data_IF_016842237110
#
_entry.id   IF_016842237110
#
_cell.length_a   1.000
_cell.length_b   1.000
_cell.length_c   1.000
_cell.angle_alpha   90.00
_cell.angle_beta   90.00
_cell.angle_gamma   90.00
#
_symmetry.space_group_name_H-M   'P 1'
#
loop_
_entity.id
_entity.type
_entity.pdbx_description
1 polymer ?
#
# COMPACT_ATOMS: atom_id res chain seq x y z
N UNK A 1 -19.77 -90.52 28.10
CA UNK A 1 -19.13 -89.48 28.61
C UNK A 1 -19.50 -88.72 27.41
N UNK A 2 -19.88 -87.27 27.43
CA UNK A 2 -20.51 -86.37 28.74
C UNK A 2 -21.89 -86.17 28.29
N UNK A 3 -22.43 -84.95 29.64
CA UNK A 3 -23.95 -84.22 29.63
C UNK A 3 -23.22 -82.96 28.93
N UNK A 4 -24.21 -82.40 28.53
CA UNK A 4 -24.63 -81.07 28.70
C UNK A 4 -26.27 -80.54 29.58
N UNK A 5 -26.75 -80.36 30.12
CA UNK A 5 -28.47 -79.50 30.57
C UNK A 5 -28.04 -78.68 31.40
N UNK A 6 -28.17 -76.86 31.26
CA UNK A 6 -29.78 -76.63 31.37
C UNK A 6 -30.22 -75.32 30.77
N UNK A 7 -31.20 -75.03 30.43
CA UNK A 7 -31.51 -73.59 30.24
C UNK A 7 -32.76 -72.90 31.57
N UNK A 8 -32.50 -71.24 31.33
CA UNK A 8 -33.66 -70.86 31.66
C UNK A 8 -34.05 -69.54 31.56
N UNK A 9 -34.54 -68.48 30.55
CA UNK A 9 -36.21 -68.20 30.97
C UNK A 9 -36.02 -66.94 31.61
N UNK A 10 -37.19 -65.74 30.79
CA UNK A 10 -37.17 -64.77 31.05
C UNK A 10 -38.28 -64.03 31.52
N UNK A 11 -38.21 -62.68 31.63
CA UNK A 11 -39.52 -62.18 31.77
C UNK A 11 -39.79 -60.27 31.74
N UNK A 12 -39.75 -59.78 30.81
CA UNK A 12 -40.35 -58.43 30.67
C UNK A 12 -41.18 -57.41 32.04
N UNK A 13 -40.90 -55.94 31.86
CA UNK A 13 -41.26 -54.73 30.80
C UNK A 13 -40.69 -53.95 31.05
N UNK A 14 -41.10 -52.88 30.52
CA UNK A 14 -40.69 -51.56 29.92
C UNK A 14 -40.73 -49.94 30.98
N UNK A 15 -39.68 -49.45 30.61
CA UNK A 15 -39.91 -48.03 31.40
C UNK A 15 -39.19 -46.99 30.58
N UNK A 16 -40.18 -45.62 30.48
CA UNK A 16 -40.26 -45.02 29.31
C UNK A 16 -39.36 -44.02 28.69
N UNK A 17 -38.93 -43.78 26.88
CA UNK A 17 -38.21 -42.78 26.30
C UNK A 17 -38.30 -41.21 27.04
N UNK A 18 -37.22 -40.92 27.37
CA UNK A 18 -36.97 -39.73 28.27
C UNK A 18 -36.63 -38.80 26.22
N UNK A 19 -37.40 -37.52 26.18
CA UNK A 19 -37.68 -36.81 24.90
C UNK A 19 -35.92 -36.72 24.54
N UNK A 20 -35.71 -36.53 23.31
CA UNK A 20 -34.13 -36.29 22.61
C UNK A 20 -34.03 -34.62 22.88
N UNK A 21 -33.37 -34.16 23.44
CA UNK A 21 -33.05 -33.22 23.11
C UNK A 21 -32.71 -32.55 21.86
N UNK A 22 -33.42 -31.79 21.39
CA UNK A 22 -33.38 -31.26 20.02
C UNK A 22 -31.34 -30.63 19.97
N UNK A 23 -30.93 -31.23 18.66
CA UNK A 23 -29.84 -30.78 18.64
C UNK A 23 -29.74 -29.26 18.35
N UNK A 24 -28.81 -28.37 18.64
CA UNK A 24 -28.08 -26.88 18.64
C UNK A 24 -28.12 -27.00 17.52
N UNK A 25 -29.19 -25.74 16.59
CA UNK A 25 -29.01 -24.93 15.40
C UNK A 25 -27.14 -25.45 14.29
N UNK A 26 -27.27 -25.61 13.56
CA UNK A 26 -26.00 -25.55 12.75
C UNK A 26 -25.52 -24.46 12.91
N UNK A 27 -24.50 -24.55 13.25
CA UNK A 27 -23.07 -23.28 13.37
C UNK A 27 -23.17 -22.79 12.01
N UNK A 28 -23.41 -21.13 11.16
CA UNK A 28 -23.06 -20.46 10.38
C UNK A 28 -21.85 -21.45 9.72
N UNK A 29 -22.42 -21.53 8.52
CA UNK A 29 -21.01 -22.26 7.38
C UNK A 29 -20.19 -20.96 7.43
N UNK A 30 -18.67 -21.49 7.91
CA UNK A 30 -17.46 -20.42 7.84
C UNK A 30 -17.52 -20.81 6.01
N UNK A 31 -17.82 -19.71 4.87
CA UNK A 31 -18.00 -19.30 3.88
C UNK A 31 -15.86 -19.40 4.02
N UNK A 32 -15.57 -20.68 3.26
CA UNK A 32 -14.01 -20.04 2.86
C UNK A 32 -13.39 -19.08 2.57
N UNK A 33 -11.94 -18.91 2.76
CA UNK A 33 -11.96 -17.56 2.55
C UNK A 33 -12.03 -16.94 0.64
N UNK A 34 -12.95 -16.27 0.94
CA UNK A 34 -13.12 -15.49 -1.26
C UNK A 34 -11.93 -15.20 -1.46
N UNK A 35 -11.41 -15.18 -2.97
CA UNK A 35 -10.25 -15.18 -3.70
C UNK A 35 -10.23 -13.61 -3.06
N UNK A 36 -9.31 -13.37 -2.88
CA UNK A 36 -8.60 -11.33 -2.50
C UNK A 36 -9.01 -10.47 -3.87
N UNK A 37 -9.36 -11.32 -5.08
CA UNK A 37 -9.75 -10.33 -5.88
C UNK A 37 -11.17 -10.34 -6.20
N UNK A 38 -12.06 -10.80 -5.44
CA UNK A 38 -13.43 -10.40 -5.15
C UNK A 38 -13.97 -9.58 -4.31
N UNK A 39 -12.96 -8.97 -3.16
CA UNK A 39 -13.54 -8.55 -2.42
C UNK A 39 -14.19 -7.30 -3.16
N UNK A 40 -15.32 -6.66 -2.49
CA UNK A 40 -16.19 -5.76 -2.21
C UNK A 40 -15.09 -4.20 -1.69
N UNK A 41 -15.74 -3.06 -1.81
CA UNK A 41 -14.54 -1.88 -1.86
C UNK A 41 -14.70 -1.72 0.00
N UNK A 42 -16.08 -2.15 0.30
CA UNK A 42 -16.14 -2.11 2.11
C UNK A 42 -15.20 -3.22 2.60
N UNK A 43 -14.93 -4.65 2.32
CA UNK A 43 -14.75 -5.71 2.80
C UNK A 43 -12.98 -5.55 2.67
N UNK A 44 -12.44 -4.58 1.46
CA UNK A 44 -10.90 -4.23 1.94
C UNK A 44 -10.47 -3.28 2.97
N UNK A 45 -11.49 -2.50 2.72
CA UNK A 45 -11.56 -1.19 3.92
C UNK A 45 -11.83 -2.19 5.79
N UNK A 46 -12.55 -2.74 5.82
CA UNK A 46 -12.30 -3.79 7.29
C UNK A 46 -11.35 -4.69 7.00
N UNK A 47 -10.73 -5.14 5.70
CA UNK A 47 -9.55 -5.90 6.24
C UNK A 47 -8.32 -5.12 6.23
N UNK A 48 -8.12 -3.81 5.90
CA UNK A 48 -6.77 -3.29 6.30
C UNK A 48 -7.29 -2.81 7.40
N UNK A 49 -8.24 -2.52 8.27
CA UNK A 49 -8.44 -2.44 9.75
C UNK A 49 -8.02 -3.54 10.70
N UNK A 50 -8.17 -4.62 10.34
CA UNK A 50 -7.70 -5.87 10.55
C UNK A 50 -6.18 -5.96 10.40
N UNK A 51 -5.83 -5.32 9.52
CA UNK A 51 -4.77 -5.75 9.40
C UNK A 51 -3.36 -4.66 9.95
N UNK A 52 -3.63 -3.36 10.42
CA UNK A 52 -3.44 -2.34 11.29
C UNK A 52 -3.52 -2.61 12.51
N UNK A 53 -4.34 -3.27 12.68
CA UNK A 53 -4.89 -3.67 14.24
C UNK A 53 -3.92 -4.85 14.34
N UNK A 54 -3.76 -5.50 13.65
CA UNK A 54 -2.38 -7.04 14.15
C UNK A 54 -1.08 -6.00 13.99
N UNK A 55 -1.10 -5.11 13.35
CA UNK A 55 0.34 -4.36 12.93
C UNK A 55 1.08 -4.10 14.57
N UNK A 56 2.35 -4.61 14.87
CA UNK A 56 2.86 -4.68 15.99
C UNK A 56 2.64 -5.90 17.11
N UNK A 57 1.30 -6.65 16.82
CA UNK A 57 1.70 -8.10 17.68
C UNK A 57 2.23 -8.68 17.66
N UNK A 58 2.60 -9.21 18.96
CA UNK A 58 3.42 -10.47 18.60
C UNK A 58 3.44 -11.76 18.25
N UNK A 59 4.11 -12.13 17.18
CA UNK A 59 3.67 -13.66 16.27
C UNK A 59 2.91 -13.70 16.00
N UNK A 60 2.61 -12.79 14.58
CA UNK A 60 2.19 -12.43 13.42
C UNK A 60 2.87 -13.15 12.11
N UNK A 61 2.76 -14.04 11.42
CA UNK A 61 3.68 -13.60 10.24
C UNK A 61 3.33 -12.11 8.99
N UNK A 62 4.61 -11.84 9.50
CA UNK A 62 5.29 -10.58 8.56
C UNK A 62 4.43 -10.16 7.51
N UNK A 63 5.28 -11.23 6.57
CA UNK A 63 5.49 -11.84 5.00
C UNK A 63 4.22 -11.83 4.48
N UNK A 64 3.43 -12.95 5.06
CA UNK A 64 1.79 -12.95 4.77
C UNK A 64 1.01 -11.53 4.98
N UNK A 65 1.20 -10.93 5.93
CA UNK A 65 0.48 -9.62 5.99
C UNK A 65 0.90 -8.57 4.69
N UNK A 66 2.41 -8.57 4.08
CA UNK A 66 2.56 -8.24 3.29
C UNK A 66 1.97 -8.08 1.90
N UNK A 67 1.99 -9.55 1.68
CA UNK A 67 1.51 -10.23 0.49
C UNK A 67 -0.33 -9.89 0.50
N UNK A 68 -0.87 -10.06 1.44
CA UNK A 68 -2.00 -9.45 1.97
C UNK A 68 -2.05 -8.18 1.18
N UNK A 69 -1.61 -7.43 1.88
CA UNK A 69 -1.87 -6.05 1.33
C UNK A 69 -1.79 -5.40 -0.12
N UNK A 70 -0.70 -6.10 -0.44
CA UNK A 70 -0.12 -6.43 -1.94
C UNK A 70 -1.39 -6.70 -3.02
N UNK A 71 -2.18 -7.82 -2.55
CA UNK A 71 -2.98 -8.16 -3.04
C UNK A 71 -4.70 -7.33 -3.17
N UNK A 72 -4.72 -6.64 -2.02
CA UNK A 72 -5.15 -5.43 -1.60
C UNK A 72 -5.54 -4.61 -2.46
N UNK A 73 -4.17 -3.89 -2.75
CA UNK A 73 -4.02 -2.74 -3.41
C UNK A 73 -4.36 -3.22 -5.38
N UNK A 74 -4.11 -4.70 -5.31
CA UNK A 74 -4.36 -4.94 -6.94
C UNK A 74 -6.12 -4.72 -7.14
N UNK A 75 -6.80 -4.81 -6.12
CA UNK A 75 -8.20 -5.38 -5.74
C UNK A 75 -9.16 -4.17 -6.18
N UNK A 76 -8.31 -2.77 -5.45
CA UNK A 76 -9.27 -1.80 -5.47
C UNK A 76 -9.33 -1.13 -6.63
N UNK A 77 -10.24 -0.35 -6.78
CA UNK A 77 -10.85 0.43 -7.65
C UNK A 77 -10.42 2.24 -7.78
N UNK A 78 -10.79 2.62 -6.25
CA UNK A 78 -10.44 3.80 -5.56
C UNK A 78 -9.41 4.45 -5.92
N UNK A 79 -8.58 5.41 -6.20
CA UNK A 79 -7.57 6.16 -6.15
C UNK A 79 -7.54 6.44 -5.14
N UNK A 80 -8.07 7.16 -3.87
CA UNK A 80 -7.44 7.18 -2.95
C UNK A 80 -7.02 6.10 -2.23
N UNK A 81 -7.81 4.95 -2.09
CA UNK A 81 -7.70 3.72 -1.25
C UNK A 81 -6.27 2.86 -1.77
N UNK A 82 -6.19 3.52 -2.92
CA UNK A 82 -4.75 2.84 -3.45
C UNK A 82 -3.59 3.51 -2.60
N UNK A 83 -3.77 4.67 -3.13
CA UNK A 83 -2.65 5.56 -2.07
C UNK A 83 -2.71 4.74 -0.94
N UNK A 84 -3.64 4.52 -0.01
CA UNK A 84 -3.55 4.29 1.15
C UNK A 84 -3.09 2.90 1.31
N UNK A 85 -3.12 1.85 1.24
CA UNK A 85 -2.89 0.97 1.02
C UNK A 85 -1.81 0.20 0.61
N UNK A 86 -1.07 1.47 -0.93
CA UNK A 86 0.61 1.35 -1.26
C UNK A 86 0.96 1.94 0.34
N UNK A 87 0.98 2.95 0.51
CA UNK A 87 1.49 3.87 1.97
C UNK A 87 1.76 2.54 2.67
N UNK A 88 0.70 1.96 2.85
CA UNK A 88 1.06 0.47 4.27
C UNK A 88 2.02 -0.39 3.69
N UNK A 89 1.57 -0.63 2.31
CA UNK A 89 3.28 -1.05 2.12
C UNK A 89 4.22 -1.24 2.24
N UNK A 90 4.85 0.05 2.13
CA UNK A 90 5.65 0.87 1.98
C UNK A 90 6.48 0.88 3.33
N UNK A 91 5.35 1.18 4.37
CA UNK A 91 5.60 1.36 5.88
C UNK A 91 6.12 0.03 5.92
N UNK A 92 5.51 -0.97 6.41
CA UNK A 92 5.47 -2.24 6.75
C UNK A 92 6.61 -3.03 6.47
N UNK A 93 7.07 -2.87 4.71
CA UNK A 93 8.55 -3.14 4.25
C UNK A 93 9.39 -2.26 4.91
N UNK A 94 9.52 -0.86 5.29
CA UNK A 94 10.03 -0.47 6.14
C UNK A 94 10.52 -0.83 7.76
N UNK A 95 9.26 -1.05 8.30
CA UNK A 95 9.66 -1.71 9.93
C UNK A 95 10.47 -3.29 9.48
N UNK A 96 10.11 -3.95 8.37
CA UNK A 96 10.66 -5.38 8.51
C UNK A 96 12.25 -5.09 8.35
N UNK A 97 12.64 -4.34 7.59
CA UNK A 97 14.01 -3.83 7.15
C UNK A 97 14.83 -2.72 8.04
N UNK A 98 13.75 -2.29 9.23
CA UNK A 98 14.87 -1.37 9.99
C UNK A 98 15.71 -2.17 10.91
N UNK A 99 16.69 -2.15 10.36
CA UNK A 99 18.14 -2.60 10.78
C UNK A 99 19.39 -1.41 10.75
N UNK A 100 20.02 -1.26 11.57
CA UNK A 100 21.41 -0.43 11.50
C UNK A 100 22.23 -1.42 10.83
N UNK A 101 22.78 -2.40 11.27
CA UNK A 101 24.07 -3.15 10.75
C UNK A 101 23.88 -4.30 9.90
N UNK A 102 22.50 -4.04 8.85
CA UNK A 102 22.24 -4.45 7.64
C UNK A 102 21.27 -3.52 6.53
N UNK A 103 21.89 -3.70 5.35
CA UNK A 103 21.29 -2.74 4.13
C UNK A 103 20.27 -3.68 4.07
N UNK A 104 18.98 -2.52 3.71
CA UNK A 104 18.07 -3.72 2.54
C UNK A 104 18.16 -4.36 1.83
N UNK A 105 17.71 -5.91 1.42
CA UNK A 105 18.18 -6.33 0.33
C UNK A 105 17.95 -6.05 -1.30
N UNK A 106 18.48 -5.88 -2.15
CA UNK A 106 18.45 -5.14 -3.36
C UNK A 106 16.85 -4.95 -4.14
N UNK A 107 16.76 -6.41 -4.10
CA UNK A 107 15.21 -7.18 -4.57
C UNK A 107 14.38 -6.57 -3.74
N UNK A 108 14.11 -6.59 -2.25
CA UNK A 108 13.40 -5.69 -1.56
C UNK A 108 13.44 -3.83 -1.76
N UNK A 109 14.42 -3.44 -2.01
CA UNK A 109 14.38 -2.08 -2.54
C UNK A 109 13.51 -1.69 -3.54
N UNK A 110 14.06 -2.23 -4.77
CA UNK A 110 13.49 -2.09 -5.78
C UNK A 110 12.27 -2.65 -5.81
N UNK A 111 11.66 -3.64 -5.12
CA UNK A 111 9.99 -3.34 -5.02
C UNK A 111 9.57 -2.22 -3.89
N UNK A 112 9.84 -1.72 -3.61
CA UNK A 112 9.55 -0.45 -2.32
C UNK A 112 9.95 0.83 -3.74
N UNK A 113 10.51 0.53 -4.20
CA UNK A 113 10.98 2.23 -5.55
C UNK A 113 9.79 1.58 -6.36
N UNK A 114 9.06 0.74 -7.03
CA UNK A 114 8.30 -0.28 -7.99
C UNK A 114 6.98 0.27 -7.25
N UNK A 115 6.88 0.25 -6.01
CA UNK A 115 5.69 1.24 -5.15
C UNK A 115 5.53 2.44 -4.43
N UNK A 116 6.50 2.98 -4.64
CA UNK A 116 6.40 4.76 -4.80
C UNK A 116 6.22 5.19 -5.73
N UNK A 117 7.03 4.53 -6.93
CA UNK A 117 6.20 5.22 -8.16
C UNK A 117 5.44 5.09 -8.68
N UNK A 118 4.47 3.86 -8.18
CA UNK A 118 3.08 4.05 -8.81
C UNK A 118 2.41 4.76 -7.75
N UNK A 119 2.47 5.16 -6.33
CA UNK A 119 1.70 6.37 -5.27
C UNK A 119 2.01 7.70 -6.37
N UNK A 120 3.15 7.66 -7.05
CA UNK A 120 3.40 8.84 -7.48
C UNK A 120 2.54 9.16 -8.70
N UNK A 121 2.56 8.05 -9.60
CA UNK A 121 1.76 8.02 -11.03
C UNK A 121 0.15 8.20 -10.57
N UNK A 122 -0.43 7.29 -9.12
CA UNK A 122 -1.69 7.69 -8.94
C UNK A 122 -1.63 9.02 -8.28
N UNK A 123 -0.95 9.90 -7.93
CA UNK A 123 -1.20 11.11 -7.37
C UNK A 123 -1.53 12.21 -8.08
N UNK A 124 -0.53 11.75 -9.10
CA UNK A 124 -0.33 13.15 -10.80
C UNK A 124 -1.90 12.59 -11.71
N UNK A 125 -1.84 11.48 -11.48
CA UNK A 125 -3.00 10.92 -12.05
C UNK A 125 -4.82 11.43 -11.54
N UNK A 126 -4.75 11.94 -10.69
CA UNK A 126 -5.59 12.42 -9.56
C UNK A 126 -5.34 13.78 -9.01
N UNK A 127 -4.89 14.85 -9.42
CA UNK A 127 -5.18 16.15 -8.90
C UNK A 127 -5.57 16.53 -7.53
N UNK A 128 -7.09 15.96 -7.87
CA UNK A 128 -7.59 16.62 -6.68
C UNK A 128 -8.42 15.69 -5.27
N UNK A 129 -6.95 14.95 -5.50
CA UNK A 129 -6.99 14.23 -3.73
C UNK A 129 -6.28 15.09 -3.37
N UNK A 130 -7.03 14.98 -2.14
CA UNK A 130 -6.59 16.11 -0.61
C UNK A 130 -5.96 15.00 -0.03
N UNK A 131 -4.38 14.76 -0.26
CA UNK A 131 -3.44 13.64 0.84
C UNK A 131 -3.65 14.78 2.07
N UNK A 132 -3.69 14.12 3.11
CA UNK A 132 -3.57 14.60 4.20
C UNK A 132 -2.48 13.81 5.09
N UNK A 133 -1.70 14.11 5.58
CA UNK A 133 -0.22 13.69 6.12
C UNK A 133 -1.07 13.89 7.57
N UNK A 134 -0.74 11.75 8.11
CA UNK A 134 -0.98 11.68 9.46
C UNK A 134 0.41 11.95 10.35
N UNK A 135 0.96 13.03 10.74
CA UNK A 135 1.96 12.93 11.17
C UNK A 135 1.92 12.30 12.99
N UNK A 136 2.49 10.96 12.81
CA UNK A 136 3.01 10.14 13.72
C UNK A 136 3.19 8.56 13.31
N UNK A 137 4.64 8.55 13.94
CA UNK A 137 5.44 7.34 13.92
C UNK A 137 4.57 6.19 14.51
N UNK A 138 3.38 5.72 14.63
CA UNK A 138 2.70 5.42 15.41
C UNK A 138 1.24 5.15 14.85
N UNK A 139 1.07 4.25 13.62
CA UNK A 139 -0.13 4.31 12.44
C UNK A 139 -1.84 3.47 13.57
N UNK A 140 -1.16 3.72 14.64
CA UNK A 140 -2.29 3.40 16.38
C UNK A 140 -3.51 4.12 15.92
N UNK A 141 -3.42 5.28 15.73
CA UNK A 141 -4.79 6.36 15.78
C UNK A 141 -5.28 6.48 14.20
N UNK A 142 -5.02 6.19 13.23
CA UNK A 142 -5.52 6.25 11.88
C UNK A 142 -6.71 5.71 11.77
N UNK A 143 -7.53 6.85 12.07
CA UNK A 143 -9.40 6.32 12.04
C UNK A 143 -9.43 6.58 10.44
N UNK A 144 -9.45 5.47 9.61
CA UNK A 144 -9.78 5.58 8.36
C UNK A 144 -10.48 6.90 7.66
N UNK A 145 -10.25 7.72 7.00
CA UNK A 145 -11.01 8.79 6.49
C UNK A 145 -11.45 8.85 5.08
N UNK A 146 -11.19 7.46 4.55
CA UNK A 146 -11.59 6.90 2.93
C UNK A 146 -12.60 6.01 3.39
N UNK A 147 -13.47 6.15 4.73
CA UNK A 147 -14.67 4.96 4.60
C UNK A 147 -15.51 5.08 3.37
N UNK A 148 -16.23 4.15 2.95
CA UNK A 148 -17.32 4.49 1.90
C UNK A 148 -18.58 4.56 2.45
N UNK A 149 -19.13 6.06 2.15
CA UNK A 149 -20.70 6.34 2.88
C UNK A 149 -20.97 5.60 1.50
N UNK A 150 -21.92 5.17 1.71
CA UNK A 150 -22.69 3.94 1.47
C UNK A 150 -24.10 5.17 0.33
N UNK A 151 -23.54 5.22 -0.67
CA UNK A 151 -24.62 5.60 -1.54
C UNK A 151 -25.81 4.62 -2.01
N UNK A 152 -27.24 5.32 -2.81
CA UNK A 152 -28.14 3.97 -2.36
C UNK A 152 -28.20 3.31 -3.04
N UNK A 153 -26.79 3.37 -4.35
CA UNK A 153 -26.73 2.63 -5.53
C UNK A 153 -25.78 1.75 -5.58
N UNK A 154 -25.35 0.21 -5.65
CA UNK A 154 -24.21 -0.65 -5.84
C UNK A 154 -23.33 -0.21 -6.43
N UNK A 155 -22.91 0.79 -7.01
CA UNK A 155 -21.60 1.28 -8.14
C UNK A 155 -21.36 2.58 -8.00
N UNK A 156 -21.79 3.31 -7.52
CA UNK A 156 -21.43 4.72 -7.45
C UNK A 156 -20.91 5.28 -6.39
N UNK A 157 -19.64 5.37 -5.88
CA UNK A 157 -18.96 5.92 -4.69
C UNK A 157 -18.11 7.15 -5.35
N UNK A 158 -18.42 8.03 -4.39
CA UNK A 158 -17.90 9.72 -4.72
C UNK A 158 -16.58 9.45 -3.98
N UNK A 159 -15.78 9.50 -4.92
CA UNK A 159 -14.48 9.77 -4.16
C UNK A 159 -13.69 10.55 -3.96
N UNK A 160 -14.96 11.08 -3.11
CA UNK A 160 -14.29 12.66 -1.98
C UNK A 160 -13.71 12.55 -0.44
N UNK A 161 -13.33 11.36 -0.48
CA UNK A 161 -12.41 10.96 1.29
C UNK A 161 -10.94 11.93 0.98
N UNK A 162 -10.72 12.56 1.94
CA UNK A 162 -9.48 12.97 2.33
C UNK A 162 -8.57 11.80 2.34
N UNK A 163 -7.46 11.58 1.44
CA UNK A 163 -6.64 10.06 1.87
C UNK A 163 -6.01 10.46 2.48
N UNK A 164 -5.45 9.37 3.48
CA UNK A 164 -4.76 10.16 4.52
C UNK A 164 -3.49 8.69 4.22
N UNK A 165 -1.91 9.63 3.92
CA UNK A 165 -0.78 8.34 3.74
C UNK A 165 -0.37 8.37 4.99
N UNK A 166 -0.17 6.83 5.44
CA UNK A 166 0.82 6.56 6.54
C UNK A 166 2.73 7.39 6.50
N UNK A 167 2.58 8.69 6.67
CA UNK A 167 3.53 9.56 6.22
C UNK A 167 3.57 9.91 4.80
N UNK A 168 4.80 11.12 4.70
CA UNK A 168 4.63 11.88 3.31
C UNK A 168 5.10 11.49 2.87
N UNK A 169 5.35 11.90 1.27
CA UNK A 169 5.66 10.93 0.08
C UNK A 169 7.24 11.45 0.11
N UNK A 170 7.97 12.39 0.58
CA UNK A 170 8.85 12.99 1.20
C UNK A 170 9.58 11.64 1.86
N UNK A 171 8.87 11.12 3.12
CA UNK A 171 9.58 10.68 4.43
C UNK A 171 10.22 9.11 3.43
N UNK A 172 9.03 8.49 2.72
CA UNK A 172 9.36 7.39 1.66
C UNK A 172 10.56 7.50 0.87
N UNK A 173 10.80 9.04 -0.05
CA UNK A 173 11.77 9.33 -0.60
C UNK A 173 13.19 9.40 -0.17
N UNK A 174 13.22 9.70 1.22
CA UNK A 174 14.17 10.04 2.34
C UNK A 174 14.56 9.09 2.55
N UNK A 175 13.50 7.91 3.09
CA UNK A 175 14.71 6.64 4.00
C UNK A 175 14.85 5.93 2.82
N UNK A 176 14.37 6.00 1.23
CA UNK A 176 14.37 4.82 0.34
C UNK A 176 16.13 5.25 -0.18
N UNK A 177 16.28 6.49 -0.07
CA UNK A 177 17.95 7.36 -0.56
C UNK A 177 18.76 6.91 0.51
N UNK A 178 18.28 7.18 1.50
CA UNK A 178 19.33 6.40 2.77
C UNK A 178 19.50 5.03 3.12
N UNK A 179 18.63 4.10 2.53
CA UNK A 179 18.95 3.03 2.68
C UNK A 179 19.70 2.24 1.30
N UNK A 180 19.67 3.43 0.23
CA UNK A 180 20.62 3.71 -1.25
C UNK A 180 22.06 3.42 -0.50
N UNK A 181 22.41 4.54 0.25
CA UNK A 181 23.86 4.80 0.91
C UNK A 181 24.13 3.94 1.31
N UNK A 182 23.51 3.33 2.54
CA UNK A 182 23.76 2.64 3.14
C UNK A 182 24.24 1.12 2.73
N UNK A 183 23.62 1.15 1.73
CA UNK A 183 23.09 -0.34 0.99
C UNK A 183 25.00 0.14 0.11
N UNK A 184 25.52 0.76 -0.43
CA UNK A 184 26.79 1.05 -1.35
C UNK A 184 28.05 1.31 0.16
N UNK A 185 27.71 1.80 0.79
CA UNK A 185 28.85 1.43 2.05
C UNK A 185 29.21 0.20 2.79
N UNK A 186 28.31 -0.54 2.70
CA UNK A 186 28.41 -1.73 3.17
C UNK A 186 29.05 -2.46 2.10
N UNK A 187 28.66 -2.83 0.61
CA UNK A 187 29.62 -3.26 -0.04
C UNK A 187 30.80 -2.88 -0.39
N UNK A 188 31.97 -3.76 -1.04
CA UNK A 188 33.09 -3.71 -1.46
C UNK A 188 33.02 -2.97 -3.00
N UNK A 189 33.73 -1.50 -2.53
CA UNK A 189 34.09 -0.62 -3.70
C UNK A 189 34.58 -1.58 -5.10
N UNK A 190 35.26 -2.45 -4.76
CA UNK A 190 35.83 -3.18 -6.13
C UNK A 190 35.17 -4.67 -6.29
N UNK A 191 34.13 -5.01 -6.09
CA UNK A 191 32.87 -5.78 -6.16
C UNK A 191 32.17 -5.68 -7.40
N UNK A 192 31.69 -6.66 -8.49
CA UNK A 192 30.84 -6.12 -9.48
C UNK A 192 29.69 -5.63 -8.62
N UNK A 193 29.25 -6.37 -7.34
CA UNK A 193 28.10 -5.86 -7.10
C UNK A 193 27.19 -4.67 -6.72
N UNK A 194 29.15 -3.67 -6.55
CA UNK A 194 29.08 -2.42 -5.65
C UNK A 194 28.30 -1.89 -7.26
N UNK A 195 28.86 -1.84 -8.37
CA UNK A 195 29.08 -1.46 -9.65
C UNK A 195 27.53 -1.95 -10.18
N UNK A 196 27.26 -2.74 -9.72
CA UNK A 196 25.82 -3.06 -10.08
C UNK A 196 24.84 -2.11 -9.50
N UNK A 197 25.29 -2.35 -8.43
CA UNK A 197 23.74 -1.20 -7.02
C UNK A 197 24.19 -0.10 -7.35
N UNK A 198 25.37 0.67 -7.97
CA UNK A 198 25.46 2.16 -8.26
C UNK A 198 24.68 2.63 -9.12
N UNK A 199 24.23 1.80 -10.59
CA UNK A 199 23.85 1.97 -11.35
C UNK A 199 22.20 2.30 -10.99
N UNK A 200 21.58 1.55 -9.88
CA UNK A 200 20.46 1.70 -9.20
C UNK A 200 20.56 3.38 -9.01
N UNK A 201 21.06 4.44 -8.74
CA UNK A 201 20.88 5.66 -8.68
C UNK A 201 20.39 6.51 -9.64
N UNK A 202 20.88 5.53 -10.88
CA UNK A 202 19.93 6.70 -11.99
C UNK A 202 18.67 6.66 -12.01
N UNK A 203 17.74 5.74 -11.84
CA UNK A 203 16.30 5.61 -11.14
C UNK A 203 16.18 6.33 -10.52
N UNK A 204 16.81 6.57 -9.43
CA UNK A 204 16.38 7.25 -7.72
C UNK A 204 16.39 8.44 -8.12
N UNK A 205 17.45 9.17 -8.67
CA UNK A 205 17.44 10.54 -8.86
C UNK A 205 16.82 10.70 -10.20
N UNK A 206 15.74 10.41 -11.13
CA UNK A 206 14.83 10.33 -12.20
C UNK A 206 13.65 10.30 -11.21
N UNK A 207 13.62 9.59 -10.24
CA UNK A 207 12.11 9.57 -8.87
C UNK A 207 12.14 10.77 -8.27
N UNK A 208 13.39 11.14 -7.88
CA UNK A 208 13.36 12.28 -7.03
C UNK A 208 13.26 13.49 -7.74
N UNK A 209 13.35 13.83 -9.22
CA UNK A 209 12.77 15.09 -9.62
C UNK A 209 11.42 14.42 -10.24
N UNK A 210 10.90 13.72 -10.84
CA UNK A 210 8.93 13.74 -10.34
C UNK A 210 8.68 13.59 -8.97
N UNK A 211 9.30 13.62 -8.11
CA UNK A 211 8.35 14.02 -6.48
C UNK A 211 8.85 15.28 -6.92
N UNK A 212 9.79 16.11 -6.97
CA UNK A 212 10.07 17.34 -6.66
C UNK A 212 9.22 18.16 -7.88
N UNK A 213 8.82 17.38 -9.25
CA UNK A 213 7.68 18.67 -9.94
C UNK A 213 6.55 18.24 -9.93
N UNK A 214 6.08 17.23 -8.95
CA UNK A 214 4.86 16.68 -7.91
C UNK A 214 4.85 17.78 -6.70
N UNK A 215 5.84 17.98 -6.48
CA UNK A 215 5.47 19.17 -5.29
C UNK A 215 5.76 20.29 -5.83
N UNK A 216 5.76 20.87 -6.99
CA UNK A 216 5.69 22.06 -7.91
C UNK A 216 4.75 22.17 -8.30
N UNK A 217 3.54 21.25 -8.77
CA UNK A 217 2.40 21.51 -9.50
C UNK A 217 1.66 21.44 -8.32
N UNK A 218 1.58 21.34 -7.05
CA UNK A 218 0.88 21.68 -5.99
C UNK A 218 0.57 23.46 -5.48
N UNK A 219 -0.76 23.90 -5.25
CA UNK A 219 -0.61 25.36 -5.19
C UNK A 219 0.36 26.09 -4.32
N UNK A 220 0.91 27.32 -4.36
CA UNK A 220 1.59 27.81 -3.60
C UNK A 220 1.61 28.06 -2.36
N UNK A 221 0.43 27.82 -1.88
CA UNK A 221 -0.07 27.51 -0.60
C UNK A 221 0.57 26.32 0.81
N UNK A 222 1.05 25.33 -0.27
CA UNK A 222 1.36 24.16 0.07
C UNK A 222 2.85 24.02 0.55
N UNK A 223 3.16 23.44 1.64
CA UNK A 223 4.50 23.23 2.10
C UNK A 223 5.95 23.24 1.35
N UNK A 224 6.32 24.47 0.47
CA UNK A 224 7.40 24.56 -0.39
C UNK A 224 8.71 24.05 0.55
N UNK A 225 8.60 23.80 2.06
CA UNK A 225 9.62 23.24 2.74
C UNK A 225 9.93 21.69 1.94
N UNK A 226 8.97 20.96 1.57
CA UNK A 226 9.61 19.48 1.50
C UNK A 226 10.18 19.85 -0.15
N UNK A 227 9.21 20.56 -1.16
CA UNK A 227 10.02 20.50 -1.85
C UNK A 227 11.43 20.76 -2.23
N UNK A 228 11.57 21.93 -1.40
CA UNK A 228 13.23 22.45 -1.03
C UNK A 228 14.18 21.15 0.01
N UNK A 229 13.67 20.06 0.56
CA UNK A 229 14.30 18.92 0.77
C UNK A 229 14.60 18.14 0.01
N UNK A 230 13.43 18.01 -1.41
CA UNK A 230 13.48 16.90 -2.02
C UNK A 230 15.09 17.57 -3.05
N UNK A 231 14.74 18.84 -3.67
CA UNK A 231 15.67 19.73 -4.32
C UNK A 231 17.20 19.51 -3.75
N UNK A 232 17.77 19.18 -2.33
CA UNK A 232 18.85 19.31 -1.66
C UNK A 232 19.11 17.74 -1.88
N UNK A 233 18.50 16.79 -2.09
CA UNK A 233 19.26 15.39 -2.37
C UNK A 233 19.49 15.22 -3.52
N UNK A 234 18.47 15.73 -4.71
CA UNK A 234 18.72 15.66 -6.11
C UNK A 234 20.47 16.24 -6.06
N UNK A 235 20.47 17.82 -5.35
CA UNK A 235 22.29 18.43 -5.26
C UNK A 235 23.13 17.33 -4.84
N UNK A 236 22.82 16.40 -3.61
CA UNK A 236 24.12 15.69 -2.73
C UNK A 236 24.20 14.10 -4.06
N UNK A 237 23.46 14.13 -4.88
CA UNK A 237 23.65 12.79 -6.09
C UNK A 237 24.26 13.69 -7.06
N UNK A 238 24.69 15.14 -7.65
CA UNK A 238 24.63 15.54 -8.54
C UNK A 238 25.87 16.28 -8.59
N UNK A 239 26.13 17.13 -7.23
CA UNK A 239 27.65 17.96 -7.02
C UNK A 239 28.73 17.35 -7.85
N UNK A 240 28.73 16.14 -7.67
CA UNK A 240 30.16 15.82 -7.23
C UNK A 240 30.27 14.77 -8.93
N UNK A 241 29.36 15.29 -9.64
CA UNK A 241 29.86 14.43 -11.14
C UNK A 241 30.71 15.63 -12.04
N UNK A 242 31.12 15.07 -13.65
CA UNK A 242 31.29 15.68 -13.98
C UNK A 242 30.09 16.64 -15.17
N UNK A 243 30.27 17.54 -15.42
CA UNK A 243 29.40 18.86 -15.81
C UNK A 243 28.81 18.36 -17.25
N UNK A 244 29.18 17.60 -18.00
CA UNK A 244 28.39 17.15 -18.94
C UNK A 244 27.49 15.84 -19.09
N UNK A 245 27.58 15.23 -17.27
CA UNK A 245 26.35 14.32 -17.22
C UNK A 245 25.61 15.18 -16.30
N UNK A 246 26.29 16.20 -15.90
CA UNK A 246 24.94 17.47 -15.34
C UNK A 246 24.18 17.56 -15.92
N UNK A 247 24.66 18.29 -17.14
CA UNK A 247 23.83 19.21 -17.91
C UNK A 247 23.00 18.14 -18.70
N UNK A 248 23.50 16.60 -18.67
CA UNK A 248 22.38 15.43 -19.29
C UNK A 248 20.91 15.43 -18.39
N UNK A 249 20.96 15.27 -17.07
CA UNK A 249 20.84 14.77 -15.73
C UNK A 249 19.64 16.50 -15.95
N UNK A 250 20.13 17.24 -16.06
CA UNK A 250 18.92 19.04 -15.92
C UNK A 250 18.38 18.90 -16.98
N UNK A 251 18.82 18.25 -18.23
CA UNK A 251 17.93 18.55 -19.77
C UNK A 251 16.50 17.13 -19.56
N UNK A 252 17.13 16.20 -19.08
CA UNK A 252 15.66 15.23 -18.35
C UNK A 252 14.94 15.41 -17.71
N UNK A 253 15.38 16.26 -15.76
CA UNK A 253 14.91 17.23 -15.49
C UNK A 253 13.29 17.73 -15.83
N UNK A 254 13.91 18.51 -16.86
CA UNK A 254 13.43 19.77 -17.56
C UNK A 254 12.15 19.03 -18.23
N UNK A 255 12.97 17.86 -19.00
CA UNK A 255 11.52 17.40 -19.58
C UNK A 255 10.71 16.44 -19.18
N UNK A 256 11.45 15.85 -17.83
CA UNK A 256 10.12 15.34 -17.05
C UNK A 256 9.13 16.08 -16.31
N UNK A 257 9.88 17.15 -15.89
CA UNK A 257 8.61 18.18 -15.08
C UNK A 257 7.87 18.59 -16.34
N UNK A 258 7.97 18.86 -17.57
CA UNK A 258 7.19 19.23 -18.60
C UNK A 258 6.20 17.96 -19.00
N UNK A 259 6.81 16.57 -18.77
CA UNK A 259 5.65 15.84 -19.29
C UNK A 259 4.74 15.83 -17.95
N UNK A 260 5.22 15.51 -16.92
CA UNK A 260 4.43 15.38 -15.23
C UNK A 260 3.11 16.48 -15.51
N UNK A 261 3.44 17.65 -15.83
CA UNK A 261 2.83 19.07 -15.90
C UNK A 261 1.38 18.36 -17.28
N UNK A 262 1.82 17.87 -18.18
CA UNK A 262 0.99 17.37 -19.72
C UNK A 262 0.12 16.77 -18.59
N UNK A 263 0.66 15.65 -17.90
CA UNK A 263 -0.35 14.81 -17.44
C UNK A 263 -1.03 15.12 -16.70
N UNK A 264 -1.08 16.14 -15.84
CA UNK A 264 -1.46 16.63 -14.66
C UNK A 264 -2.30 17.17 -15.17
N UNK A 265 -2.30 18.39 -16.26
CA UNK A 265 -3.45 18.97 -17.08
C UNK A 265 -4.32 18.11 -17.77
N UNK A 266 -3.91 16.90 -18.29
CA UNK A 266 -4.44 16.06 -19.39
C UNK A 266 -5.59 15.55 -18.18
N UNK A 267 -5.42 15.03 -17.26
CA UNK A 267 -6.01 14.30 -16.14
C UNK A 267 -6.89 14.95 -15.36
N UNK A 268 -6.83 16.44 -15.23
CA UNK A 268 -7.59 17.51 -14.74
C UNK A 268 -8.70 17.90 -15.55
N UNK A 269 -8.56 18.16 -16.80
CA UNK A 269 -9.29 18.62 -18.06
C UNK A 269 -10.21 16.88 -18.04
N UNK A 270 -9.87 15.68 -17.82
CA UNK A 270 -10.11 14.78 -18.30
C UNK A 270 -11.27 14.53 -16.64
N UNK A 271 -10.88 14.73 -15.58
CA UNK A 271 -11.84 14.97 -14.39
C UNK A 271 -13.16 15.79 -15.14
N UNK A 272 -12.94 16.78 -14.96
CA UNK A 272 -13.93 18.12 -15.91
C UNK A 272 -14.74 17.44 -16.75
N UNK A 273 -14.40 16.96 -18.03
CA UNK A 273 -15.33 15.79 -18.59
C UNK A 273 -16.18 14.85 -18.04
N UNK A 274 -15.38 13.88 -17.33
CA UNK A 274 -16.22 13.23 -16.59
C UNK A 274 -17.45 13.61 -15.92
N UNK A 275 -17.10 14.89 -15.28
CA UNK A 275 -18.01 15.43 -14.14
C UNK A 275 -19.10 16.14 -14.69
N UNK A 276 -18.88 16.75 -16.18
CA UNK A 276 -19.62 17.20 -16.92
C UNK A 276 -20.60 16.09 -17.53
N UNK A 277 -20.28 14.72 -18.04
CA UNK A 277 -20.36 14.06 -18.59
C UNK A 277 -21.69 13.11 -17.23
N UNK A 278 -21.74 12.76 -16.02
CA UNK A 278 -22.10 12.74 -15.06
C UNK A 278 -22.99 13.66 -14.75
N UNK A 279 -23.12 14.64 -15.22
CA UNK A 279 -23.96 16.16 -14.39
C UNK A 279 -25.15 16.34 -15.77
N UNK A 280 -25.03 15.38 -16.65
CA UNK A 280 -25.94 15.54 -18.18
C UNK A 280 -26.53 13.68 -18.53
N UNK A 281 -26.31 12.70 -17.07
CA UNK A 281 -27.26 11.08 -17.37
C UNK A 281 -27.95 11.73 -16.35
N UNK A 282 -27.79 12.37 -15.60
CA UNK A 282 -28.79 12.61 -14.18
C UNK A 282 -30.36 14.14 -14.94
N UNK A 283 -29.99 14.13 -15.96
CA UNK A 283 -31.21 15.43 -16.60
C UNK A 283 -32.13 14.44 -17.38
#
# INVERSE_FOLDING_TARGET
MKAPAKPAKGAAPAAKPKPAAAAPPPKPVQKGPKPISEYNEMEIDERLDQLISMRGRKGQNRHDQLDILKQLSNATKRPSKLVELLGHVIAFNFDMHMNMLTAMPVKVWKEIFDVFKRILDTLVANPDLKVEVVEGTTVVDSVQMTAAEAGDEEDEFIDSGITQMTGNVLSYLERLDDEFYKSLQLLDPHAPEYVTRLKDEVPLVNLMQDTLAYYDSKPEDMDQKDAARVASRIVEHIYYREQGLFNKAMANAVIRKQQLKEAATAAADAAEIAVGLAEKEEE
#
